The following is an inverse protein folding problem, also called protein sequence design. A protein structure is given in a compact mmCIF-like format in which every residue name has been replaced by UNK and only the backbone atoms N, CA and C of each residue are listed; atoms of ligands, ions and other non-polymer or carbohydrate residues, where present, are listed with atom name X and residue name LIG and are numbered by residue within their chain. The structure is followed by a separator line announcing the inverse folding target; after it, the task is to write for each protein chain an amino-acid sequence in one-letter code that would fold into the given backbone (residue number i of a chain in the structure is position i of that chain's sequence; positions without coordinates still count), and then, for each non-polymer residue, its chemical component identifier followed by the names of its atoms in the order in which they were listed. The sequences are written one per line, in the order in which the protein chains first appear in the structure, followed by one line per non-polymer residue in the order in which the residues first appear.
data_IF_679008769552
#
_entry.id   IF_679008769552
#
_cell.length_a   1.000
_cell.length_b   1.000
_cell.length_c   1.000
_cell.angle_alpha   90.00
_cell.angle_beta   90.00
_cell.angle_gamma   90.00
#
_symmetry.space_group_name_H-M   'P 1'
#
loop_
_entity.id
_entity.type
_entity.pdbx_description
1 polymer ?
#
# COMPACT_ATOMS: atom_id res chain seq x y z
N UNK A 1 22.20 -25.88 52.50
CA UNK A 1 21.17 -27.04 51.95
C UNK A 1 20.36 -25.75 51.12
N UNK A 2 20.16 -25.48 49.97
CA UNK A 2 19.68 -26.46 48.80
C UNK A 2 18.42 -25.94 48.51
N UNK A 3 18.49 -25.75 47.00
CA UNK A 3 17.34 -26.15 45.89
C UNK A 3 16.17 -25.38 46.09
N UNK A 4 15.65 -24.34 45.34
CA UNK A 4 14.86 -24.16 44.34
C UNK A 4 13.94 -22.75 44.15
N UNK A 5 14.85 -21.60 42.81
CA UNK A 5 13.96 -21.35 42.22
C UNK A 5 14.64 -21.20 41.04
N UNK A 6 15.12 -22.64 40.44
CA UNK A 6 15.48 -22.55 38.61
C UNK A 6 14.52 -22.73 37.81
N UNK A 7 13.27 -22.67 38.64
CA UNK A 7 12.10 -22.67 37.39
C UNK A 7 11.01 -21.68 36.81
N UNK A 8 11.93 -19.92 37.34
CA UNK A 8 11.00 -19.13 37.04
C UNK A 8 11.54 -18.24 35.61
N UNK A 9 12.92 -18.69 35.16
CA UNK A 9 13.98 -18.41 34.50
C UNK A 9 12.95 -18.99 33.07
N UNK A 10 12.55 -20.53 32.91
CA UNK A 10 12.26 -21.45 31.83
C UNK A 10 10.60 -20.41 31.48
N UNK A 11 9.97 -20.23 32.22
CA UNK A 11 8.54 -19.74 31.86
C UNK A 11 8.77 -18.46 30.97
N UNK A 12 9.46 -17.37 31.22
CA UNK A 12 9.53 -16.18 30.71
C UNK A 12 10.13 -16.52 29.15
N UNK A 13 11.11 -17.09 29.44
CA UNK A 13 11.45 -17.62 28.06
C UNK A 13 10.67 -18.01 26.91
N UNK A 14 9.31 -19.26 26.84
CA UNK A 14 8.40 -19.34 26.35
C UNK A 14 7.61 -18.28 25.67
N UNK A 15 7.26 -17.55 26.68
CA UNK A 15 6.29 -16.43 26.70
C UNK A 15 6.94 -15.58 25.44
N UNK A 16 8.09 -15.34 25.58
CA UNK A 16 8.95 -14.32 24.23
C UNK A 16 8.63 -14.96 22.99
N UNK A 17 8.34 -16.40 22.87
CA UNK A 17 8.30 -16.94 21.59
C UNK A 17 7.03 -16.97 20.64
N UNK A 18 5.76 -16.45 21.77
CA UNK A 18 4.78 -16.30 21.04
C UNK A 18 3.98 -15.14 20.71
N UNK A 19 5.12 -13.93 20.73
CA UNK A 19 5.00 -12.96 19.76
C UNK A 19 5.54 -12.97 18.75
N UNK A 20 6.56 -13.57 18.10
CA UNK A 20 6.88 -14.10 16.89
C UNK A 20 5.98 -14.73 15.72
N UNK A 21 5.05 -15.10 16.07
CA UNK A 21 3.86 -16.00 15.93
C UNK A 21 2.82 -15.15 14.74
N UNK A 22 2.92 -13.71 15.00
CA UNK A 22 2.12 -12.90 14.08
C UNK A 22 2.33 -12.34 12.89
N UNK A 23 3.54 -13.30 12.47
CA UNK A 23 4.01 -13.28 10.73
C UNK A 23 3.13 -13.76 9.97
N UNK A 24 1.83 -13.53 9.76
CA UNK A 24 0.77 -13.80 8.58
C UNK A 24 0.89 -13.06 7.40
N UNK A 25 1.47 -13.66 6.64
CA UNK A 25 1.57 -12.92 5.40
C UNK A 25 0.73 -12.12 4.62
N UNK A 26 0.42 -10.66 5.39
CA UNK A 26 -0.49 -9.69 5.43
C UNK A 26 -0.07 -8.96 3.69
N UNK A 27 -0.47 -9.43 2.89
CA UNK A 27 -0.57 -9.10 1.72
C UNK A 27 -0.79 -7.49 1.72
N UNK A 28 -0.09 -6.35 1.30
CA UNK A 28 -0.47 -5.34 2.16
C UNK A 28 -1.56 -4.50 0.58
N UNK A 29 -2.68 -4.60 0.94
CA UNK A 29 -3.81 -4.21 -0.06
C UNK A 29 -3.86 -2.62 -0.03
N UNK A 30 -4.14 -2.42 -1.00
CA UNK A 30 -4.28 -1.10 -1.11
C UNK A 30 -5.40 -0.73 -1.13
N UNK A 31 -5.98 0.41 -0.31
CA UNK A 31 -7.53 0.65 0.45
C UNK A 31 -7.44 2.04 -0.80
N UNK A 32 -9.16 1.99 -0.86
CA UNK A 32 -9.09 3.13 -1.96
C UNK A 32 -9.29 4.47 -1.22
N UNK A 33 -9.70 4.35 -0.08
CA UNK A 33 -8.92 6.04 0.48
C UNK A 33 -7.71 6.31 0.60
N UNK A 34 -6.72 5.16 0.50
CA UNK A 34 -4.88 5.69 -0.12
C UNK A 34 -5.10 6.10 -1.29
N UNK A 35 -5.78 5.19 -2.45
CA UNK A 35 -5.60 5.42 -3.33
C UNK A 35 -6.33 6.34 -3.95
N UNK A 36 -7.45 7.04 -3.48
CA UNK A 36 -7.72 8.67 -3.49
C UNK A 36 -6.93 9.59 -2.78
N UNK A 37 -6.42 9.43 -1.67
CA UNK A 37 -5.34 10.15 -1.42
C UNK A 37 -4.39 10.63 -1.98
N UNK A 38 -3.91 9.41 -3.03
CA UNK A 38 -2.75 9.57 -4.07
C UNK A 38 -2.87 10.25 -4.91
N UNK A 39 -4.17 9.90 -5.48
CA UNK A 39 -4.61 10.73 -7.05
C UNK A 39 -4.80 12.04 -6.73
N UNK A 40 -5.26 12.42 -5.51
CA UNK A 40 -5.49 14.20 -4.96
C UNK A 40 -4.18 14.65 -4.62
N UNK A 41 -3.27 14.10 -4.16
CA UNK A 41 -1.97 14.35 -4.34
C UNK A 41 -1.10 14.96 -5.54
N UNK A 42 -1.52 13.52 -6.55
CA UNK A 42 -0.72 14.00 -8.13
C UNK A 42 -1.51 15.14 -8.29
N UNK A 43 -2.63 15.18 -8.68
CA UNK A 43 -3.37 16.21 -9.04
C UNK A 43 -3.04 17.24 -8.47
N UNK A 44 -2.69 17.74 -7.30
CA UNK A 44 -2.30 18.92 -6.72
C UNK A 44 -1.01 19.68 -6.96
N UNK A 45 -0.16 18.37 -7.01
CA UNK A 45 1.49 18.74 -7.90
C UNK A 45 1.06 19.40 -9.52
N UNK A 46 0.11 18.13 -10.02
CA UNK A 46 0.04 18.61 -11.52
C UNK A 46 -0.57 19.84 -11.80
N UNK A 47 -1.45 20.18 -10.83
CA UNK A 47 -1.90 22.07 -11.25
C UNK A 47 -1.33 23.03 -10.82
N UNK A 48 -0.13 22.25 -9.61
CA UNK A 48 1.42 23.98 -9.30
C UNK A 48 2.29 23.77 -10.17
N UNK A 49 2.10 22.67 -11.21
CA UNK A 49 2.74 22.69 -12.10
C UNK A 49 2.31 22.88 -13.78
N UNK A 50 1.21 23.42 -13.23
CA UNK A 50 0.69 23.45 -14.77
C UNK A 50 0.22 22.50 -15.79
N UNK A 51 0.44 20.63 -15.38
CA UNK A 51 0.39 19.98 -15.92
C UNK A 51 -1.13 19.47 -16.58
N UNK A 52 -1.45 18.89 -17.24
CA UNK A 52 -2.87 18.01 -17.22
C UNK A 52 -2.61 17.03 -17.88
N UNK A 53 -2.82 15.71 -16.29
CA UNK A 53 -2.73 15.05 -16.43
C UNK A 53 -3.95 13.64 -16.42
N UNK A 54 -3.82 12.38 -16.69
CA UNK A 54 -4.30 11.08 -16.27
C UNK A 54 -3.92 10.89 -14.98
N UNK A 55 -4.71 9.74 -14.13
CA UNK A 55 -3.98 9.57 -12.78
C UNK A 55 -4.49 7.88 -13.22
N UNK A 56 -3.65 6.97 -13.03
CA UNK A 56 -4.51 5.95 -12.57
C UNK A 56 -3.97 4.97 -11.38
N UNK A 57 -4.51 4.58 -10.86
CA UNK A 57 -3.82 3.39 -9.14
C UNK A 57 -4.36 2.05 -9.48
N UNK A 58 -3.88 1.12 -9.28
CA UNK A 58 -4.11 -0.28 -9.60
C UNK A 58 -3.45 -1.39 -8.13
N UNK A 59 -3.88 -2.01 -8.17
CA UNK A 59 -3.57 -3.09 -6.99
C UNK A 59 -2.58 -3.97 -7.51
N UNK A 60 -2.00 -4.79 -6.54
CA UNK A 60 -1.27 -5.75 -6.82
C UNK A 60 -1.21 -6.84 -7.90
N UNK A 61 -2.97 -7.35 -7.92
CA UNK A 61 -3.55 -7.75 -8.74
C UNK A 61 -3.71 -7.53 -10.13
N UNK A 62 -3.27 -6.47 -11.02
CA UNK A 62 -3.50 -5.46 -11.45
C UNK A 62 -4.74 -5.00 -12.12
N UNK A 63 -5.68 -4.85 -10.72
CA UNK A 63 -7.42 -4.36 -10.99
C UNK A 63 -7.05 -2.52 -10.67
N UNK A 64 -7.82 -2.04 -11.73
CA UNK A 64 -8.09 -0.35 -10.99
C UNK A 64 -8.63 -0.18 -9.75
N UNK A 65 -8.17 0.28 -8.81
CA UNK A 65 -9.00 0.88 -7.63
C UNK A 65 -9.23 2.33 -7.82
N UNK A 66 -8.40 3.37 -8.29
CA UNK A 66 -8.85 4.78 -8.65
C UNK A 66 -8.53 5.17 -10.10
N UNK A 67 -9.39 6.37 -10.80
CA UNK A 67 -8.92 6.96 -11.81
C UNK A 67 -9.58 8.22 -11.42
N UNK A 68 -8.39 9.27 -11.88
CA UNK A 68 -8.85 10.19 -12.48
C UNK A 68 -8.36 11.33 -13.76
N UNK A 69 -9.11 11.83 -14.18
CA UNK A 69 -9.07 12.79 -15.23
C UNK A 69 -9.01 14.13 -14.97
N UNK A 70 -7.63 14.80 -15.17
CA UNK A 70 -7.93 16.67 -14.73
C UNK A 70 -8.66 17.34 -16.06
N UNK A 71 -9.03 18.12 -15.83
CA UNK A 71 -9.88 19.13 -17.24
C UNK A 71 -8.56 19.47 -18.38
N UNK A 72 -9.33 19.46 -19.17
CA UNK A 72 -8.51 19.37 -20.30
C UNK A 72 -7.34 18.52 -21.00
N UNK A 73 -7.42 17.23 -20.19
CA UNK A 73 -5.78 16.65 -20.08
C UNK A 73 -6.20 15.30 -21.85
N UNK A 74 -5.42 15.28 -22.33
CA UNK A 74 -5.48 14.32 -23.34
C UNK A 74 -6.36 13.10 -23.39
N UNK A 75 -7.19 12.82 -23.78
CA UNK A 75 -8.53 11.77 -24.07
C UNK A 75 -7.47 10.36 -24.49
N UNK A 76 -6.79 10.97 -25.22
CA UNK A 76 -6.01 9.63 -25.30
C UNK A 76 -5.60 9.04 -24.66
N UNK A 77 -4.36 10.18 -23.89
CA UNK A 77 -3.53 9.36 -22.66
C UNK A 77 -4.94 8.77 -21.45
N UNK A 78 -6.18 8.29 -21.79
CA UNK A 78 -6.84 7.79 -20.45
C UNK A 78 -5.96 6.09 -20.57
N UNK A 79 -6.20 5.63 -21.46
CA UNK A 79 -6.05 4.11 -22.15
C UNK A 79 -4.64 4.32 -21.77
N UNK A 80 -4.00 5.17 -22.24
CA UNK A 80 -2.30 4.89 -21.82
C UNK A 80 -1.96 4.86 -20.52
N UNK A 81 -2.65 5.72 -19.88
CA UNK A 81 -2.36 5.99 -18.28
C UNK A 81 -2.87 4.38 -17.47
N UNK A 82 -4.16 3.87 -17.80
CA UNK A 82 -4.86 2.70 -17.54
C UNK A 82 -3.40 1.32 -17.97
N UNK A 83 -2.87 1.13 -18.90
CA UNK A 83 -1.70 0.42 -19.13
C UNK A 83 -0.49 0.62 -18.72
N UNK A 84 -0.05 1.55 -18.29
CA UNK A 84 1.31 2.20 -17.55
C UNK A 84 0.79 1.52 -16.16
N UNK A 85 0.16 1.92 -15.53
CA UNK A 85 -0.63 1.38 -14.77
C UNK A 85 -0.08 -0.15 -14.00
N UNK A 86 -0.93 -1.01 -15.20
CA UNK A 86 -1.06 -2.29 -15.36
C UNK A 86 0.56 -3.08 -15.64
N UNK A 87 1.66 -2.61 -16.38
CA UNK A 87 2.34 -3.25 -16.74
C UNK A 87 3.72 -2.55 -16.02
N UNK A 88 3.17 -1.48 -14.72
CA UNK A 88 4.69 -1.15 -13.69
C UNK A 88 4.90 -2.47 -12.77
N UNK A 89 4.42 -3.79 -12.99
CA UNK A 89 4.88 -4.38 -12.07
C UNK A 89 6.46 -5.46 -12.66
#
# INVERSE_FOLDING_TARGET
MSKSCAGCLAAASLLLCAAAAQALDRVPVLSLDVAQTMSRTCETLAKAKGWRMNIAVVDAGTNLIAFSRMDQAFLGSTDIAISKAKFSG
#
